data_IF_433584229895
#
_entry.id   IF_433584229895
#
_cell.length_a   1.000
_cell.length_b   1.000
_cell.length_c   1.000
_cell.angle_alpha   90.00
_cell.angle_beta   90.00
_cell.angle_gamma   90.00
#
_symmetry.space_group_name_H-M   'P 1'
#
loop_
_entity.id
_entity.type
_entity.pdbx_description
1 polymer ?
#
# COMPACT_ATOMS: atom_id res chain seq x y z
N UNK A 1 39.67 1.94 -5.30
CA UNK A 1 38.19 2.22 -4.60
C UNK A 1 37.88 3.80 -4.91
N UNK A 2 37.51 4.28 -6.22
CA UNK A 2 37.32 5.78 -5.96
C UNK A 2 36.16 5.94 -5.26
N UNK A 3 36.22 6.93 -4.62
CA UNK A 3 35.04 7.83 -4.39
C UNK A 3 34.50 8.69 -4.92
N UNK A 4 32.96 8.88 -4.82
CA UNK A 4 32.08 9.33 -6.15
C UNK A 4 32.45 10.89 -5.81
N UNK A 5 32.80 11.58 -6.78
CA UNK A 5 32.70 13.06 -6.62
C UNK A 5 31.56 13.47 -6.23
N UNK A 6 31.41 14.22 -5.52
CA UNK A 6 29.85 14.96 -5.35
C UNK A 6 29.29 16.39 -6.30
N UNK A 7 28.16 15.59 -7.13
CA UNK A 7 27.55 16.40 -7.94
C UNK A 7 27.27 18.16 -7.77
N UNK A 8 27.89 18.72 -8.79
CA UNK A 8 28.15 20.27 -9.09
C UNK A 8 26.14 20.60 -8.71
N UNK A 9 26.00 21.77 -8.86
CA UNK A 9 24.04 22.33 -8.23
C UNK A 9 23.48 21.98 -9.99
N UNK A 10 24.36 22.48 -10.78
CA UNK A 10 23.69 22.48 -12.38
C UNK A 10 23.46 20.89 -12.75
N UNK A 11 24.42 20.15 -12.46
CA UNK A 11 24.61 18.42 -12.58
C UNK A 11 23.31 18.07 -11.61
N UNK A 12 23.15 18.09 -10.67
CA UNK A 12 21.88 17.72 -10.25
C UNK A 12 20.46 18.76 -10.48
N UNK A 13 20.71 20.04 -10.98
CA UNK A 13 19.51 19.82 -11.83
C UNK A 13 19.18 19.83 -12.82
N UNK A 14 20.30 19.79 -13.51
CA UNK A 14 20.12 18.57 -14.94
C UNK A 14 19.40 17.05 -14.57
N UNK A 15 19.93 16.73 -13.88
CA UNK A 15 19.85 15.20 -13.41
C UNK A 15 18.45 15.26 -13.19
N UNK A 16 17.52 16.34 -12.16
CA UNK A 16 16.00 16.22 -11.69
C UNK A 16 15.10 16.18 -12.98
N UNK A 17 15.40 17.40 -14.09
CA UNK A 17 15.07 17.93 -15.24
C UNK A 17 15.24 16.39 -16.25
N UNK A 18 16.01 15.78 -16.25
CA UNK A 18 15.76 14.59 -17.24
C UNK A 18 14.86 13.22 -16.02
N UNK A 19 14.37 13.31 -14.98
CA UNK A 19 13.46 12.85 -14.31
C UNK A 19 12.16 13.02 -14.59
N UNK A 20 12.17 14.42 -14.66
CA UNK A 20 10.56 15.03 -15.27
C UNK A 20 10.46 15.57 -16.53
N UNK A 21 10.93 14.44 -17.17
CA UNK A 21 11.06 14.50 -18.81
C UNK A 21 11.09 16.32 -19.17
N UNK A 22 11.66 17.11 -18.66
CA UNK A 22 11.47 18.55 -18.73
C UNK A 22 12.81 18.68 -19.41
N UNK A 23 12.92 19.89 -20.52
CA UNK A 23 13.76 19.94 -21.14
C UNK A 23 15.34 20.29 -20.73
N UNK A 24 16.60 20.03 -21.60
CA UNK A 24 17.47 20.58 -20.99
C UNK A 24 17.74 22.05 -21.33
N UNK A 25 18.04 22.75 -19.91
CA UNK A 25 18.46 24.45 -19.81
C UNK A 25 20.05 24.11 -20.28
N UNK A 26 20.18 25.34 -21.59
CA UNK A 26 21.22 25.42 -22.21
C UNK A 26 22.56 26.22 -21.45
N UNK A 27 21.84 27.17 -20.57
CA UNK A 27 23.33 27.68 -19.09
C UNK A 27 23.39 26.87 -18.81
N UNK A 28 23.15 25.35 -18.24
CA UNK A 28 23.98 24.60 -17.40
C UNK A 28 25.41 23.72 -18.41
N UNK A 29 26.35 23.39 -17.67
CA UNK A 29 27.16 23.18 -18.02
C UNK A 29 27.77 21.70 -18.76
N UNK A 30 28.37 21.41 -19.78
CA UNK A 30 28.75 20.34 -20.26
C UNK A 30 28.66 19.06 -19.30
N UNK A 31 29.27 18.97 -18.45
CA UNK A 31 29.15 17.91 -17.22
C UNK A 31 27.71 17.80 -16.84
N UNK A 32 26.89 18.92 -16.73
CA UNK A 32 25.23 18.45 -16.51
C UNK A 32 24.79 18.35 -17.82
N UNK A 33 25.12 18.59 -18.91
CA UNK A 33 24.42 17.81 -20.64
C UNK A 33 24.90 16.06 -20.08
N UNK A 34 25.86 15.82 -20.30
CA UNK A 34 26.11 14.13 -19.78
C UNK A 34 25.40 13.46 -19.01
N UNK A 35 25.12 14.44 -17.80
CA UNK A 35 24.67 13.62 -16.86
C UNK A 35 22.96 13.44 -17.23
N UNK A 36 22.19 14.57 -17.89
CA UNK A 36 21.12 14.59 -18.91
C UNK A 36 21.16 13.53 -19.25
N UNK A 37 22.10 13.61 -20.57
CA UNK A 37 22.15 12.64 -21.86
C UNK A 37 21.69 11.02 -21.08
N UNK A 38 22.59 10.90 -20.25
CA UNK A 38 23.09 9.37 -19.72
C UNK A 38 21.34 9.08 -19.48
N UNK A 39 20.92 10.06 -18.50
CA UNK A 39 19.92 9.78 -17.55
C UNK A 39 18.62 9.34 -18.94
N UNK A 40 18.28 10.25 -19.48
CA UNK A 40 17.47 9.78 -20.84
C UNK A 40 18.19 8.54 -21.66
N UNK A 41 19.22 8.31 -21.46
CA UNK A 41 19.41 6.98 -22.40
C UNK A 41 19.36 6.05 -21.50
N UNK A 42 19.62 6.00 -20.36
CA UNK A 42 18.97 4.55 -19.55
C UNK A 42 17.39 4.21 -19.50
N UNK A 43 17.01 5.45 -19.57
CA UNK A 43 15.14 5.63 -19.28
C UNK A 43 14.65 4.74 -20.65
N UNK A 44 15.17 5.72 -22.09
CA UNK A 44 14.78 4.72 -23.16
C UNK A 44 15.23 3.38 -23.00
N UNK A 45 16.31 2.87 -22.58
CA UNK A 45 17.14 1.43 -22.48
C UNK A 45 16.15 0.54 -21.89
N UNK A 46 15.60 1.19 -20.38
CA UNK A 46 14.49 0.45 -19.47
C UNK A 46 13.20 0.47 -20.00
N UNK A 47 12.61 0.88 -21.42
CA UNK A 47 11.56 1.01 -22.58
C UNK A 47 11.56 0.18 -23.01
N UNK A 48 13.16 -0.86 -23.55
CA UNK A 48 13.14 -1.09 -24.48
C UNK A 48 13.38 -2.64 -24.13
N UNK A 49 12.30 -3.71 -23.77
CA UNK A 49 12.81 -4.94 -23.56
C UNK A 49 12.18 -5.49 -25.30
N UNK A 50 12.78 -6.44 -25.65
CA UNK A 50 12.31 -6.67 -26.90
C UNK A 50 10.70 -6.91 -28.04
N UNK A 51 10.94 -6.72 -29.04
CA UNK A 51 9.93 -6.93 -29.87
C UNK A 51 9.63 -8.74 -30.50
N UNK A 52 9.38 -9.19 -29.82
CA UNK A 52 9.33 -10.58 -30.29
C UNK A 52 8.14 -10.54 -31.57
N UNK A 53 8.66 -11.13 -32.99
CA UNK A 53 8.29 -10.74 -34.19
C UNK A 53 7.84 -11.84 -34.25
N UNK A 54 6.32 -12.53 -34.37
CA UNK A 54 5.11 -13.35 -34.45
C UNK A 54 5.80 -13.47 -36.47
N UNK A 55 5.27 -14.76 -36.82
CA UNK A 55 4.25 -15.58 -36.96
C UNK A 55 4.35 -16.91 -37.19
N UNK A 56 3.43 -17.65 -37.57
CA UNK A 56 2.07 -18.21 -37.45
C UNK A 56 2.09 -19.54 -36.91
N UNK A 57 0.87 -19.40 -35.80
CA UNK A 57 0.71 -20.79 -35.86
C UNK A 57 -1.11 -20.91 -35.98
N UNK A 58 -1.82 -21.51 -37.33
CA UNK A 58 -3.04 -21.77 -37.13
C UNK A 58 -3.66 -22.95 -36.44
N UNK A 59 -5.37 -23.46 -36.68
CA UNK A 59 -5.65 -24.31 -36.24
C UNK A 59 -5.64 -24.76 -34.91
N UNK A 60 -7.37 -24.86 -34.26
CA UNK A 60 -7.92 -25.97 -33.76
C UNK A 60 -8.36 -26.61 -32.34
N UNK A 61 -9.44 -26.07 -32.19
CA UNK A 61 -10.35 -27.06 -31.53
C UNK A 61 -10.01 -28.10 -30.49
N UNK A 62 -10.42 -28.17 -29.20
CA UNK A 62 -11.43 -29.13 -28.76
C UNK A 62 -11.54 -30.44 -28.06
N UNK A 63 -11.56 -30.32 -26.80
CA UNK A 63 -12.24 -31.67 -26.18
C UNK A 63 -11.65 -32.58 -24.92
N UNK A 64 -12.92 -32.55 -24.31
CA UNK A 64 -13.43 -33.52 -23.28
C UNK A 64 -12.29 -34.39 -22.17
N UNK A 65 -13.11 -34.15 -20.86
CA UNK A 65 -13.27 -34.99 -19.97
C UNK A 65 -12.46 -36.34 -19.99
N UNK A 66 -11.83 -36.76 -18.06
CA UNK A 66 -12.76 -37.84 -17.37
C UNK A 66 -11.74 -38.04 -16.37
N UNK A 67 -12.19 -37.76 -15.24
CA UNK A 67 -12.19 -38.17 -13.50
C UNK A 67 -12.58 -39.83 -13.43
N UNK A 68 -12.68 -40.90 -12.59
CA UNK A 68 -11.26 -40.69 -11.59
C UNK A 68 -10.76 -42.14 -10.87
N UNK A 69 -10.01 -41.70 -9.59
CA UNK A 69 -9.97 -42.47 -7.90
C UNK A 69 -8.60 -44.14 -8.02
N UNK A 70 -8.45 -43.71 -6.93
CA UNK A 70 -7.98 -44.88 -5.73
C UNK A 70 -6.36 -44.61 -5.66
N UNK A 71 -5.61 -45.10 -4.67
CA UNK A 71 -5.78 -44.85 -3.14
C UNK A 71 -4.32 -45.61 -2.32
N UNK A 72 -4.38 -44.64 -1.65
CA UNK A 72 -3.17 -45.46 -0.71
C UNK A 72 -1.70 -45.63 -0.45
N UNK A 73 -1.04 -44.47 -0.06
CA UNK A 73 0.26 -45.08 1.36
C UNK A 73 0.46 -43.80 2.08
N UNK A 74 0.78 -44.12 3.19
CA UNK A 74 1.41 -43.00 4.32
C UNK A 74 2.49 -43.91 4.48
N UNK A 75 3.61 -43.00 4.87
CA UNK A 75 4.15 -43.12 6.31
C UNK A 75 4.70 -42.02 7.05
N UNK A 76 4.72 -42.40 8.53
CA UNK A 76 4.90 -41.45 9.42
C UNK A 76 6.12 -41.65 9.80
N UNK A 77 6.62 -40.05 10.62
CA UNK A 77 8.05 -40.22 11.46
C UNK A 77 8.78 -38.72 11.46
N UNK A 78 8.84 -37.61 11.94
CA UNK A 78 8.82 -37.65 13.56
C UNK A 78 8.77 -35.76 13.47
N UNK A 79 8.77 -35.71 14.90
CA UNK A 79 8.69 -34.23 15.46
C UNK A 79 10.35 -33.96 15.77
N UNK A 80 10.33 -32.56 15.71
CA UNK A 80 11.41 -31.99 16.64
C UNK A 80 11.62 -30.28 15.83
N UNK A 81 10.98 -29.45 16.93
CA UNK A 81 10.79 -28.70 17.53
C UNK A 81 11.62 -27.71 17.24
N UNK A 82 11.19 -25.94 16.76
CA UNK A 82 11.93 -24.80 17.38
C UNK A 82 12.99 -24.26 16.35
N UNK A 83 12.50 -23.11 15.53
CA UNK A 83 13.50 -21.68 15.72
C UNK A 83 12.44 -20.99 14.65
N UNK A 84 11.91 -19.42 15.47
CA UNK A 84 11.04 -18.56 15.06
C UNK A 84 11.74 -17.94 13.55
N UNK A 85 10.72 -18.49 12.68
CA UNK A 85 11.09 -17.69 11.35
C UNK A 85 9.83 -16.01 11.64
N UNK A 86 10.84 -15.53 12.00
CA UNK A 86 10.88 -14.01 12.65
C UNK A 86 10.22 -13.49 10.58
N UNK A 87 9.09 -13.66 9.68
CA UNK A 87 8.81 -13.43 8.44
C UNK A 87 9.31 -11.77 8.17
N UNK A 88 10.40 -11.59 7.82
CA UNK A 88 11.31 -10.01 7.67
C UNK A 88 10.11 -9.95 6.63
N UNK A 89 9.02 -9.19 6.93
CA UNK A 89 8.33 -8.74 5.00
C UNK A 89 9.79 -7.76 4.21
N UNK A 90 9.35 -8.08 3.09
CA UNK A 90 10.35 -7.82 2.28
C UNK A 90 10.32 -6.57 1.98
N UNK A 91 11.49 -5.87 2.83
CA UNK A 91 11.09 -4.19 2.55
C UNK A 91 11.23 -4.01 0.66
N UNK A 92 11.79 -4.75 -0.07
CA UNK A 92 11.86 -4.37 -1.40
C UNK A 92 11.12 -4.17 -2.16
N UNK A 93 9.88 -4.44 -2.23
CA UNK A 93 8.42 -4.02 -2.90
C UNK A 93 7.22 -3.13 -2.47
N UNK A 94 8.39 -2.11 -1.87
CA UNK A 94 7.30 -0.89 -1.96
C UNK A 94 7.67 -0.32 -3.66
N UNK A 95 6.77 -1.05 -4.22
CA UNK A 95 5.83 -0.20 -5.74
C UNK A 95 5.46 1.01 -5.42
N UNK A 96 5.87 1.85 -5.98
CA UNK A 96 5.69 3.67 -6.20
C UNK A 96 4.02 3.55 -6.25
N UNK A 97 3.60 3.30 -4.88
CA UNK A 97 1.86 3.37 -5.65
C UNK A 97 1.48 4.87 -5.15
N UNK A 98 1.12 5.37 -6.46
CA UNK A 98 0.86 6.54 -6.40
C UNK A 98 -0.64 6.97 -6.35
N UNK A 99 -1.73 6.05 -6.45
CA UNK A 99 -3.12 6.20 -6.20
C UNK A 99 -3.74 5.27 -5.13
N UNK A 100 -4.75 5.90 -4.69
CA UNK A 100 -5.88 5.17 -3.83
C UNK A 100 -6.21 3.68 -4.43
N UNK A 101 -6.39 3.66 -5.40
CA UNK A 101 -6.47 2.66 -6.22
C UNK A 101 -6.10 1.54 -6.45
N UNK A 102 -4.46 1.81 -6.98
CA UNK A 102 -3.67 1.04 -7.17
C UNK A 102 -2.87 0.49 -5.73
N UNK A 103 -3.46 1.42 -4.37
CA UNK A 103 -3.06 0.70 -2.84
C UNK A 103 -4.25 -0.58 -2.67
N UNK A 104 -5.16 -0.20 -3.33
CA UNK A 104 -6.46 -1.10 -3.22
C UNK A 104 -6.29 -2.74 -3.73
N UNK A 105 -5.75 -2.19 -4.94
CA UNK A 105 -5.32 -3.68 -6.03
C UNK A 105 -4.52 -4.24 -5.48
N UNK A 106 -3.26 -3.61 -4.94
CA UNK A 106 -1.96 -4.14 -4.19
C UNK A 106 -2.39 -4.92 -3.12
N UNK A 107 -3.79 -4.72 -2.61
CA UNK A 107 -3.84 -5.28 -0.85
C UNK A 107 -3.78 -4.59 -0.07
N UNK A 108 -2.36 -3.24 -0.35
CA UNK A 108 -2.05 -1.99 1.17
C UNK A 108 -3.75 -1.78 1.74
N UNK A 109 -4.66 -0.96 1.08
CA UNK A 109 -5.52 -0.78 1.74
C UNK A 109 -7.03 -1.43 1.13
N UNK A 110 -7.88 -1.46 2.72
CA UNK A 110 -9.01 -2.05 2.26
C UNK A 110 -10.52 -1.01 2.03
N UNK A 111 -10.68 -0.85 0.81
CA UNK A 111 -12.27 0.24 0.48
C UNK A 111 -13.15 0.24 1.26
N UNK A 112 -13.74 0.56 2.03
CA UNK A 112 -15.04 0.85 3.20
C UNK A 112 -15.42 1.96 2.55
N UNK A 113 -15.67 2.85 1.80
CA UNK A 113 -16.19 4.35 1.13
C UNK A 113 -17.60 3.98 0.99
N UNK A 114 -17.91 2.08 0.79
CA UNK A 114 -19.79 2.20 0.30
C UNK A 114 -20.43 2.28 1.79
N UNK A 115 -19.72 1.54 3.10
CA UNK A 115 -20.13 1.50 4.45
C UNK A 115 -19.80 2.91 5.12
N UNK A 116 -19.08 3.44 4.89
CA UNK A 116 -18.72 5.33 4.68
C UNK A 116 -19.28 5.83 4.53
N UNK A 117 -19.78 6.18 3.22
CA UNK A 117 -21.73 6.50 2.82
C UNK A 117 -22.34 6.55 3.69
N UNK A 118 -22.70 4.92 3.76
CA UNK A 118 -23.92 4.55 4.30
C UNK A 118 -24.62 5.37 5.89
N UNK A 119 -22.90 5.77 6.48
CA UNK A 119 -22.99 6.49 7.59
C UNK A 119 -22.80 7.89 7.60
N UNK A 120 -22.69 8.34 6.39
CA UNK A 120 -22.94 9.80 6.83
C UNK A 120 -21.59 10.26 6.05
N UNK A 121 -20.74 9.74 5.91
CA UNK A 121 -19.42 10.23 5.72
C UNK A 121 -19.20 9.90 4.14
N UNK A 122 -19.20 11.32 3.46
CA UNK A 122 -19.44 11.34 1.43
C UNK A 122 -17.86 11.22 0.91
N UNK A 123 -16.80 11.45 2.06
CA UNK A 123 -15.38 11.09 0.97
C UNK A 123 -15.24 9.85 1.08
N UNK A 124 -14.16 9.55 -0.45
CA UNK A 124 -13.50 7.96 -0.09
C UNK A 124 -12.38 7.74 1.28
N UNK A 125 -12.69 5.90 1.95
CA UNK A 125 -12.08 5.88 2.91
C UNK A 125 -11.52 4.65 2.50
N UNK A 126 -10.65 4.81 3.10
CA UNK A 126 -9.55 3.36 3.03
C UNK A 126 -8.97 2.85 4.46
N UNK A 127 -9.25 1.84 4.53
CA UNK A 127 -7.96 1.37 5.74
C UNK A 127 -6.88 0.33 5.80
N UNK A 128 -5.68 0.79 6.35
CA UNK A 128 -4.57 -0.22 6.30
C UNK A 128 -5.11 -1.19 6.66
N UNK A 129 -4.29 -2.13 5.89
CA UNK A 129 -3.72 -3.58 5.88
C UNK A 129 -3.77 -3.98 7.73
N UNK A 130 -3.01 -3.08 8.34
CA UNK A 130 -2.21 -3.36 9.91
C UNK A 130 -3.38 -3.06 10.80
N UNK A 131 -4.11 -1.87 10.16
CA UNK A 131 -5.34 -1.80 11.03
C UNK A 131 -6.72 -3.05 10.65
N UNK A 132 -6.58 -3.06 9.45
CA UNK A 132 -7.62 -4.33 9.36
C UNK A 132 -7.58 -5.49 10.33
N UNK A 133 -6.54 -5.80 9.82
CA UNK A 133 -6.09 -7.20 10.37
C UNK A 133 -6.11 -7.07 12.11
N UNK A 134 -5.65 -5.84 12.65
CA UNK A 134 -5.57 -5.98 14.37
C UNK A 134 -6.59 -5.68 15.01
N UNK A 135 -7.86 -4.68 14.06
CA UNK A 135 -8.90 -3.80 14.27
C UNK A 135 -10.27 -4.38 13.90
N UNK A 136 -10.07 -5.02 13.01
CA UNK A 136 -11.62 -5.06 12.04
C UNK A 136 -11.77 -6.75 12.28
N UNK A 137 -10.74 -7.04 11.45
CA UNK A 137 -10.73 -8.96 11.32
C UNK A 137 -9.45 -9.27 12.03
N UNK A 138 -9.36 -10.01 13.43
CA UNK A 138 -8.31 -10.38 14.01
C UNK A 138 -8.25 -11.53 14.18
N UNK A 139 -8.95 -12.24 13.39
CA UNK A 139 -9.18 -13.75 13.56
C UNK A 139 -9.66 -14.17 12.53
N UNK A 140 -8.99 -15.28 11.73
CA UNK A 140 -10.26 -15.80 10.57
C UNK A 140 -11.44 -16.54 11.05
N UNK A 141 -11.37 -16.67 11.98
CA UNK A 141 -13.00 -17.47 12.23
C UNK A 141 -14.25 -16.17 12.71
N UNK A 142 -13.97 -15.28 12.31
CA UNK A 142 -15.24 -13.67 12.34
C UNK A 142 -16.10 -14.00 11.60
N UNK A 143 -17.40 -13.98 11.85
CA UNK A 143 -18.66 -13.91 10.66
C UNK A 143 -18.46 -12.29 10.24
N UNK A 144 -19.15 -12.57 8.91
CA UNK A 144 -19.61 -11.88 8.17
C UNK A 144 -20.36 -10.37 8.63
N UNK A 145 -21.51 -10.48 9.43
CA UNK A 145 -22.35 -10.09 10.23
C UNK A 145 -21.25 -9.38 11.39
N UNK A 146 -20.65 -10.08 12.40
CA UNK A 146 -19.50 -9.36 13.00
C UNK A 146 -18.59 -8.23 12.19
N UNK A 147 -18.23 -8.36 11.31
CA UNK A 147 -17.28 -7.92 10.45
C UNK A 147 -17.46 -6.50 10.18
N UNK A 148 -19.10 -6.20 9.34
CA UNK A 148 -19.47 -5.31 9.32
C UNK A 148 -20.15 -4.50 10.35
N UNK A 149 -20.52 -5.14 11.22
CA UNK A 149 -20.79 -4.60 12.86
C UNK A 149 -19.71 -3.74 12.88
N UNK A 150 -18.59 -4.08 13.07
CA UNK A 150 -16.90 -3.85 13.71
C UNK A 150 -16.21 -2.65 12.73
N UNK A 151 -16.82 -2.75 11.47
CA UNK A 151 -16.17 -1.76 10.16
C UNK A 151 -17.05 -0.58 10.53
N UNK A 152 -18.97 -0.88 10.93
CA UNK A 152 -19.69 0.11 10.99
C UNK A 152 -19.24 1.01 12.48
N UNK A 153 -19.14 0.56 13.63
CA UNK A 153 -19.15 0.97 15.01
C UNK A 153 -17.40 2.02 14.90
N UNK A 154 -16.55 1.75 13.90
CA UNK A 154 -15.05 2.36 13.90
C UNK A 154 -15.47 3.53 13.08
N UNK A 155 -16.24 3.47 11.94
CA UNK A 155 -16.48 4.69 11.00
C UNK A 155 -17.45 5.47 11.67
N UNK A 156 -18.44 4.94 12.59
CA UNK A 156 -18.99 5.44 13.27
C UNK A 156 -18.46 6.49 14.29
N UNK A 157 -17.33 6.07 15.02
CA UNK A 157 -16.47 6.49 15.98
C UNK A 157 -16.14 7.74 14.88
N UNK A 158 -15.27 7.56 14.14
CA UNK A 158 -14.60 8.27 13.30
C UNK A 158 -15.43 9.54 13.03
N UNK A 159 -16.64 9.15 12.11
CA UNK A 159 -17.65 10.40 12.22
C UNK A 159 -18.30 11.07 13.12
N UNK A 160 -18.16 10.85 14.27
CA UNK A 160 -18.81 11.57 15.73
C UNK A 160 -17.32 12.40 16.05
N UNK A 161 -15.82 11.70 16.06
CA UNK A 161 -14.95 12.13 16.28
C UNK A 161 -14.56 13.69 15.40
N UNK A 162 -14.58 13.17 14.04
CA UNK A 162 -14.75 14.56 13.28
C UNK A 162 -15.88 15.33 13.32
N UNK A 163 -17.10 15.23 13.43
CA UNK A 163 -18.49 15.79 14.14
C UNK A 163 -18.23 16.94 14.97
N UNK A 164 -16.88 16.69 15.99
CA UNK A 164 -16.84 17.18 17.13
C UNK A 164 -15.28 18.01 17.38
N UNK A 165 -14.70 17.91 16.17
CA UNK A 165 -13.20 19.21 15.73
C UNK A 165 -13.92 20.06 16.02
N UNK A 166 -13.59 20.93 16.66
CA UNK A 166 -13.51 22.67 16.92
C UNK A 166 -12.81 23.31 15.67
N UNK A 167 -11.91 22.62 15.29
CA UNK A 167 -11.20 23.53 14.02
C UNK A 167 -10.74 22.28 13.33
N UNK A 168 -10.39 22.81 12.40
CA UNK A 168 -9.83 21.52 11.03
C UNK A 168 -8.36 20.57 10.88
N UNK A 169 -8.51 19.73 10.90
CA UNK A 169 -7.09 18.99 11.23
C UNK A 169 -7.05 17.73 10.36
N UNK A 170 -5.48 17.75 10.05
CA UNK A 170 -5.25 16.85 8.58
C UNK A 170 -5.47 15.38 9.02
N UNK A 171 -4.63 15.62 10.89
CA UNK A 171 -4.41 14.24 11.19
C UNK A 171 -5.05 14.13 12.60
N UNK A 172 -6.07 13.50 12.63
CA UNK A 172 -7.27 13.24 13.79
C UNK A 172 -7.08 11.70 14.95
N UNK A 173 -6.82 12.08 16.08
CA UNK A 173 -6.78 10.70 16.61
C UNK A 173 -8.30 10.58 16.99
N UNK A 174 -8.47 8.99 16.66
CA UNK A 174 -10.01 8.58 16.97
C UNK A 174 -10.05 7.63 17.43
N UNK A 175 -10.91 7.79 19.02
CA UNK A 175 -10.73 6.48 20.05
C UNK A 175 -11.46 5.80 19.52
N UNK A 176 -11.78 4.54 19.56
CA UNK A 176 -12.87 3.22 19.06
C UNK A 176 -12.97 2.37 20.05
N UNK A 177 -13.96 1.83 20.46
CA UNK A 177 -14.02 0.66 21.44
C UNK A 177 -14.29 -0.42 20.18
N UNK A 178 -13.45 -1.61 20.54
CA UNK A 178 -13.62 -2.99 20.02
C UNK A 178 -13.40 -4.10 20.70
N UNK A 179 -13.93 -5.23 20.70
CA UNK A 179 -14.00 -6.64 21.40
C UNK A 179 -13.05 -7.08 20.97
N UNK A 180 -12.21 -7.86 21.48
CA UNK A 180 -11.00 -9.25 20.78
C UNK A 180 -11.18 -10.06 22.09
N UNK A 181 -11.20 -11.10 20.79
CA UNK A 181 -10.87 -12.15 21.76
C UNK A 181 -9.45 -12.57 22.85
N UNK A 182 -9.57 -13.30 24.08
CA UNK A 182 -10.63 -14.14 24.84
C UNK A 182 -11.67 -12.85 25.37
N UNK A 183 -11.19 -11.57 25.44
CA UNK A 183 -12.43 -10.91 26.46
C UNK A 183 -13.52 -10.11 25.46
N UNK A 184 -14.87 -10.56 25.47
CA UNK A 184 -15.80 -10.10 24.69
C UNK A 184 -15.78 -9.09 25.30
N UNK A 185 -15.43 -7.83 26.36
CA UNK A 185 -15.27 -6.57 27.01
C UNK A 185 -14.83 -5.66 25.79
N UNK A 186 -15.78 -4.71 25.28
CA UNK A 186 -14.83 -3.62 24.48
C UNK A 186 -14.12 -2.78 25.10
N UNK A 187 -12.84 -2.75 24.04
CA UNK A 187 -11.80 -2.14 24.91
C UNK A 187 -11.58 -0.68 23.84
N UNK A 188 -10.40 0.14 24.61
CA UNK A 188 -10.27 1.17 23.84
C UNK A 188 -9.06 0.80 22.42
N UNK A 189 -9.71 1.22 21.38
CA UNK A 189 -8.26 0.44 20.20
C UNK A 189 -8.26 2.29 19.70
N UNK A 190 -7.19 2.93 19.51
CA UNK A 190 -6.75 3.87 19.15
C UNK A 190 -6.86 3.86 17.50
N UNK A 191 -7.17 4.65 16.96
CA UNK A 191 -6.42 4.80 15.19
C UNK A 191 -6.56 6.14 15.18
N UNK A 192 -6.15 6.52 13.96
CA UNK A 192 -5.82 7.60 13.08
C UNK A 192 -6.57 7.50 11.93
N UNK A 193 -7.08 9.06 11.69
CA UNK A 193 -7.92 9.36 10.64
C UNK A 193 -7.05 10.43 10.08
N UNK A 194 -6.06 10.27 8.43
CA UNK A 194 -5.48 11.06 8.16
C UNK A 194 -6.37 11.56 6.81
N UNK A 195 -6.91 12.57 6.60
CA UNK A 195 -7.39 13.62 5.53
C UNK A 195 -5.76 14.15 4.61
N UNK A 196 -6.39 13.22 3.57
CA UNK A 196 -5.11 13.54 1.99
C UNK A 196 -5.85 13.88 1.02
N UNK A 197 -5.53 14.40 -0.37
CA UNK A 197 -5.92 14.67 -2.22
C UNK A 197 -4.72 13.33 -2.47
N UNK A 198 -6.02 12.16 -3.04
CA UNK A 198 -5.86 10.98 -4.17
C UNK A 198 -5.39 11.87 -5.09
N UNK A 199 -4.32 11.58 -5.78
CA UNK A 199 -4.00 12.07 -7.39
C UNK A 199 -5.06 12.19 -8.27
N UNK A 200 -5.87 11.01 -7.79
CA UNK A 200 -6.79 10.76 -9.23
C UNK A 200 -8.01 11.28 -9.15
N UNK A 201 -8.56 11.25 -8.18
CA UNK A 201 -10.03 10.87 -7.43
C UNK A 201 -10.54 11.73 -6.77
N UNK A 202 -10.59 12.14 -5.58
CA UNK A 202 -10.89 13.27 -4.75
C UNK A 202 -10.54 13.56 -3.22
N UNK A 203 -10.50 14.46 -2.30
CA UNK A 203 -10.48 14.26 -0.90
C UNK A 203 -10.51 13.12 -0.63
N UNK A 204 -9.74 12.25 0.51
CA UNK A 204 -9.68 10.95 0.74
C UNK A 204 -9.37 11.05 2.45
N UNK A 205 -10.00 10.12 3.14
CA UNK A 205 -9.38 9.53 4.61
C UNK A 205 -9.51 8.22 4.42
N UNK A 206 -7.79 8.27 4.83
CA UNK A 206 -7.28 7.28 5.47
C UNK A 206 -7.52 6.79 7.05
N UNK A 207 -7.65 5.58 6.99
CA UNK A 207 -7.53 5.22 8.45
C UNK A 207 -6.51 4.15 8.88
N UNK A 208 -5.53 4.77 10.24
CA UNK A 208 -4.42 4.27 10.36
C UNK A 208 -4.16 3.34 11.43
N UNK A 209 -3.31 2.40 11.57
CA UNK A 209 -3.00 2.00 13.15
C UNK A 209 -2.30 2.84 13.46
N UNK A 210 -1.95 2.42 14.61
CA UNK A 210 -1.08 3.41 15.80
C UNK A 210 0.82 2.93 15.14
N UNK A 211 0.73 1.77 15.56
CA UNK A 211 1.88 1.02 15.16
C UNK A 211 2.61 2.18 13.29
N UNK A 212 1.75 2.14 12.73
CA UNK A 212 2.18 2.94 11.09
C UNK A 212 2.84 4.35 11.30
N UNK A 213 1.97 5.11 12.44
CA UNK A 213 2.09 6.14 12.33
C UNK A 213 3.60 6.84 13.07
N UNK A 214 3.87 5.77 14.20
CA UNK A 214 5.34 5.84 14.69
C UNK A 214 6.88 5.61 13.66
N UNK A 215 6.48 5.10 12.76
CA UNK A 215 7.41 4.52 11.60
C UNK A 215 7.51 6.21 10.50
N UNK A 216 6.50 6.76 10.65
CA UNK A 216 6.34 8.26 9.62
C UNK A 216 6.93 9.27 10.56
N UNK A 217 7.09 9.37 12.10
CA UNK A 217 7.52 10.51 12.90
C UNK A 217 8.79 10.33 12.59
N UNK A 218 9.10 9.20 12.66
CA UNK A 218 11.13 8.87 12.88
C UNK A 218 11.28 9.70 10.92
N UNK A 219 10.93 9.41 10.09
CA UNK A 219 11.25 10.01 8.72
C UNK A 219 10.99 11.62 8.52
N UNK A 220 9.68 12.27 9.37
CA UNK A 220 9.71 13.75 9.64
C UNK A 220 10.62 13.92 10.18
N UNK A 221 11.09 13.75 11.68
CA UNK A 221 12.01 14.53 12.32
C UNK A 221 13.33 14.04 12.12
N UNK A 222 13.80 13.46 11.08
CA UNK A 222 15.10 13.06 10.63
C UNK A 222 15.58 14.37 9.33
N UNK A 223 14.83 15.37 9.43
CA UNK A 223 15.17 16.38 8.43
C UNK A 223 15.12 17.97 8.91
#
# INVERSE_FOLDING_TARGET
MTNPRPLTHDEKKASEAAFRGLPFDPKWSQAAKTVYDGILATLEKSTASPVITDPPSGSSEESRDLVPLNQEDIPVIAEESDETAVEFVDEQSVQQIHSRREAIEAGYLMDVSEEAKNIGLELAVGMTKPLWNRGICPSADLSEEELHHRVRDVLLAVRLRLAGLESPAAFVEVPVLLSFEPDPTPQLFLIYALFHKDPLEADSLLLLHPGEVSLAKQSFSEN
#
